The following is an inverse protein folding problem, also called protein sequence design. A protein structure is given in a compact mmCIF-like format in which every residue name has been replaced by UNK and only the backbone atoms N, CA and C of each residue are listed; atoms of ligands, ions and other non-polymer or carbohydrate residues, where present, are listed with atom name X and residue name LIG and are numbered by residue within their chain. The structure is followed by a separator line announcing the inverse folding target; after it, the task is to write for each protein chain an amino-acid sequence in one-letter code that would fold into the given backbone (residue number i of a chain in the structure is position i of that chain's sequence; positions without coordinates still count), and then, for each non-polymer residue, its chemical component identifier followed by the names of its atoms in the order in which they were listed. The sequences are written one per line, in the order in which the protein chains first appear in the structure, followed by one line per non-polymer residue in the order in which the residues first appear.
data_IF_770603136290
#
_entry.id   IF_770603136290
#
_cell.length_a   1.000
_cell.length_b   1.000
_cell.length_c   1.000
_cell.angle_alpha   90.00
_cell.angle_beta   90.00
_cell.angle_gamma   90.00
#
_symmetry.space_group_name_H-M   'P 1'
#
loop_
_entity.id
_entity.type
_entity.pdbx_description
1 polymer ?
#
# COMPACT_ATOMS: atom_id res chain seq x y z
N UNK A 1 17.74 -13.27 -16.04
CA UNK A 1 16.34 -13.45 -15.58
C UNK A 1 15.77 -12.07 -16.64
N UNK A 2 14.79 -11.61 -17.68
CA UNK A 2 15.09 -10.18 -18.33
C UNK A 2 13.75 -9.71 -17.43
N UNK A 3 14.01 -9.13 -16.32
CA UNK A 3 13.08 -8.39 -16.16
C UNK A 3 12.81 -7.38 -16.34
N UNK A 4 13.46 -6.62 -17.84
CA UNK A 4 13.46 -5.16 -17.92
C UNK A 4 12.12 -4.95 -19.07
N UNK A 5 11.03 -6.44 -19.22
CA UNK A 5 9.40 -6.22 -19.91
C UNK A 5 9.02 -4.78 -18.71
N UNK A 6 8.15 -4.19 -20.02
CA UNK A 6 6.94 -2.99 -19.74
C UNK A 6 5.99 -3.47 -19.04
N UNK A 7 5.92 -4.75 -18.97
CA UNK A 7 4.90 -5.46 -18.09
C UNK A 7 5.30 -5.64 -16.77
N UNK A 8 6.00 -5.47 -15.68
CA UNK A 8 6.11 -4.99 -14.38
C UNK A 8 5.89 -3.53 -13.96
N UNK A 9 5.25 -3.62 -13.04
CA UNK A 9 5.09 -2.39 -11.97
C UNK A 9 6.11 -2.45 -11.24
N UNK A 10 6.74 -3.27 -10.35
CA UNK A 10 8.04 -3.30 -9.85
C UNK A 10 8.92 -4.41 -9.94
N UNK A 11 10.16 -3.87 -10.31
CA UNK A 11 10.80 -4.88 -10.31
C UNK A 11 12.07 -4.72 -8.74
N UNK A 12 12.78 -5.44 -8.31
CA UNK A 12 13.65 -5.04 -6.97
C UNK A 12 14.73 -6.40 -8.13
N UNK A 13 15.85 -5.86 -8.27
CA UNK A 13 17.22 -6.64 -8.87
C UNK A 13 18.56 -6.34 -7.62
N UNK A 14 19.12 -7.94 -7.39
CA UNK A 14 20.01 -8.02 -6.00
C UNK A 14 20.06 -6.92 -5.19
N UNK A 15 18.77 -6.65 -4.39
CA UNK A 15 18.74 -5.89 -3.24
C UNK A 15 19.16 -6.51 -2.04
N UNK A 16 19.76 -5.84 -1.25
CA UNK A 16 20.19 -6.23 -0.02
C UNK A 16 20.28 -4.89 1.10
N UNK A 17 19.80 -5.67 2.14
CA UNK A 17 19.70 -4.51 3.41
C UNK A 17 20.50 -5.02 4.68
N UNK A 18 21.11 -4.40 5.52
CA UNK A 18 21.62 -4.25 6.17
C UNK A 18 20.92 -3.77 7.67
N UNK A 19 21.32 -4.38 8.79
CA UNK A 19 20.61 -3.26 9.91
C UNK A 19 21.97 -3.78 10.93
N UNK A 20 23.31 -2.94 11.07
CA UNK A 20 24.80 -3.40 11.48
C UNK A 20 25.14 -4.79 11.15
N UNK A 21 24.82 -5.77 11.93
CA UNK A 21 25.90 -6.79 11.60
C UNK A 21 24.47 -7.99 10.83
N UNK A 22 23.12 -7.37 11.23
CA UNK A 22 21.48 -8.28 10.85
C UNK A 22 21.48 -7.70 9.36
N UNK A 23 21.68 -9.18 8.76
CA UNK A 23 20.95 -8.90 6.91
C UNK A 23 20.03 -9.19 6.67
N UNK A 24 18.89 -8.13 6.48
CA UNK A 24 17.62 -8.25 6.59
C UNK A 24 17.14 -8.69 5.39
N UNK A 25 17.55 -8.59 4.20
CA UNK A 25 17.49 -9.00 3.21
C UNK A 25 19.24 -9.26 2.12
N UNK A 26 18.76 -10.43 1.26
CA UNK A 26 20.45 -10.70 1.02
C UNK A 26 19.88 -10.93 -0.80
N UNK A 27 20.57 -10.23 -1.21
CA UNK A 27 20.21 -10.81 -2.78
C UNK A 27 18.63 -10.82 -3.54
N UNK A 28 17.54 -10.22 -2.51
CA UNK A 28 16.94 -10.26 -3.51
C UNK A 28 16.25 -9.68 -4.95
N UNK A 29 16.00 -10.48 -5.41
CA UNK A 29 15.47 -10.81 -7.05
C UNK A 29 14.23 -11.39 -6.83
N UNK A 30 12.75 -10.20 -7.61
CA UNK A 30 11.53 -10.76 -8.04
C UNK A 30 10.56 -9.38 -8.68
N UNK A 31 9.71 -9.46 -9.22
CA UNK A 31 8.88 -8.66 -10.35
C UNK A 31 7.69 -8.79 -9.60
N UNK A 32 6.65 -7.43 -9.54
CA UNK A 32 5.42 -7.60 -9.66
C UNK A 32 4.84 -7.07 -10.33
N UNK A 33 3.96 -7.58 -11.57
CA UNK A 33 3.48 -7.48 -12.80
C UNK A 33 2.41 -6.08 -12.78
N UNK A 34 2.14 -5.44 -13.58
CA UNK A 34 0.53 -4.39 -13.68
C UNK A 34 -0.32 -5.49 -13.37
N UNK A 35 -1.12 -4.49 -12.83
CA UNK A 35 -2.63 -5.18 -13.08
C UNK A 35 -2.52 -6.68 -11.99
N UNK A 36 -1.79 -6.77 -11.11
CA UNK A 36 -1.24 -8.26 -10.18
C UNK A 36 -1.71 -8.11 -9.09
N UNK A 37 -2.17 -8.85 -8.30
CA UNK A 37 -2.37 -9.15 -6.90
C UNK A 37 -1.08 -10.37 -6.23
N UNK A 38 0.05 -9.52 -5.67
CA UNK A 38 0.94 -10.11 -5.55
C UNK A 38 1.00 -10.80 -4.03
N UNK A 39 0.76 -11.80 -3.11
CA UNK A 39 1.11 -12.33 -2.09
C UNK A 39 2.82 -12.16 -1.30
N UNK A 40 3.14 -11.73 -0.62
CA UNK A 40 4.51 -11.90 0.17
C UNK A 40 4.26 -13.14 1.33
N UNK A 41 4.05 -14.10 1.58
CA UNK A 41 3.98 -15.18 2.30
C UNK A 41 5.30 -14.97 3.44
N UNK A 42 5.46 -15.43 4.19
CA UNK A 42 6.79 -15.81 5.21
C UNK A 42 6.56 -15.67 6.60
N UNK A 43 7.39 -16.40 7.85
CA UNK A 43 7.66 -15.60 8.98
C UNK A 43 7.50 -14.74 9.49
N UNK A 44 7.47 -13.93 10.67
CA UNK A 44 7.53 -12.82 11.40
C UNK A 44 9.03 -12.80 11.15
N UNK A 45 10.01 -11.35 10.58
CA UNK A 45 11.28 -11.16 10.58
C UNK A 45 12.24 -11.79 9.60
N UNK A 46 11.19 -12.35 8.44
CA UNK A 46 11.82 -13.09 7.25
C UNK A 46 12.14 -11.60 6.52
N UNK A 47 12.39 -10.15 6.82
CA UNK A 47 12.33 -9.01 5.78
C UNK A 47 11.77 -8.56 4.91
N UNK A 48 10.06 -8.91 5.10
CA UNK A 48 9.20 -8.36 3.85
C UNK A 48 8.55 -7.44 4.28
N UNK A 49 8.79 -6.58 5.53
CA UNK A 49 8.24 -5.70 6.08
C UNK A 49 9.53 -4.61 5.03
N UNK A 50 10.55 -5.29 5.46
CA UNK A 50 11.97 -4.05 5.53
C UNK A 50 11.98 -4.07 4.05
N UNK A 51 11.55 -4.84 2.96
CA UNK A 51 11.83 -5.04 1.62
C UNK A 51 10.66 -3.93 1.16
N UNK A 52 9.24 -3.93 1.84
CA UNK A 52 8.40 -2.92 1.26
C UNK A 52 8.67 -1.51 1.66
N UNK A 53 9.27 -1.33 2.99
CA UNK A 53 9.66 0.13 3.46
C UNK A 53 10.75 0.42 2.60
N UNK A 54 11.72 -0.52 1.62
CA UNK A 54 12.15 0.47 0.99
C UNK A 54 11.79 0.57 -0.31
N UNK A 55 10.67 -0.09 -0.86
CA UNK A 55 9.51 0.43 -1.94
C UNK A 55 8.70 1.81 -1.50
N UNK A 56 8.26 1.77 0.06
CA UNK A 56 7.63 2.96 0.37
C UNK A 56 8.32 4.36 0.49
N UNK A 57 9.88 4.34 0.52
CA UNK A 57 10.98 5.22 0.79
C UNK A 57 11.29 5.35 2.40
N UNK A 58 10.77 4.13 3.16
CA UNK A 58 11.22 4.31 5.08
C UNK A 58 12.41 3.68 4.59
N UNK A 59 13.03 2.95 4.24
CA UNK A 59 14.35 2.26 4.05
C UNK A 59 14.83 2.91 2.71
N UNK A 60 16.32 2.67 2.75
CA UNK A 60 17.56 2.54 1.52
C UNK A 60 17.64 1.48 1.03
N UNK A 61 18.13 0.59 -0.27
CA UNK A 61 18.76 -0.25 -0.15
C UNK A 61 20.34 -0.27 0.02
N UNK A 62 20.74 -1.32 0.80
CA UNK A 62 22.51 -0.95 0.81
C UNK A 62 23.49 -0.98 -0.76
N UNK A 63 22.71 -2.47 -1.32
CA UNK A 63 23.06 -3.10 -2.45
C UNK A 63 21.52 -3.54 -3.69
N UNK A 64 21.85 -3.07 -5.41
CA UNK A 64 20.90 -3.54 -5.78
C UNK A 64 20.10 -2.48 -6.49
N UNK A 65 19.13 -2.36 -7.28
CA UNK A 65 18.04 -1.85 -7.78
C UNK A 65 16.88 -2.00 -7.64
N UNK A 66 15.57 -0.61 -7.57
CA UNK A 66 14.38 -0.92 -8.21
C UNK A 66 14.29 -0.57 -9.50
N UNK A 67 13.29 -1.02 -9.95
CA UNK A 67 13.00 -0.25 -11.59
C UNK A 67 11.35 -0.50 -10.82
N UNK A 68 10.48 0.94 -11.64
CA UNK A 68 9.17 0.83 -11.50
C UNK A 68 8.57 1.56 -13.00
N UNK A 69 7.91 0.69 -13.39
CA UNK A 69 7.57 0.95 -14.53
C UNK A 69 8.71 0.68 -15.94
N UNK A 70 9.55 -0.16 -15.64
CA UNK A 70 10.92 -0.17 -16.15
C UNK A 70 11.84 0.88 -16.47
N UNK A 71 11.45 1.76 -15.43
CA UNK A 71 12.85 2.72 -15.09
C UNK A 71 13.24 2.49 -14.11
N UNK A 72 14.48 2.37 -13.72
CA UNK A 72 15.53 2.60 -12.40
C UNK A 72 15.29 3.70 -11.54
N UNK A 73 14.29 3.09 -10.34
CA UNK A 73 13.65 4.10 -9.57
C UNK A 73 15.14 4.81 -8.42
N UNK A 74 15.08 5.75 -7.71
CA UNK A 74 15.64 6.17 -6.79
C UNK A 74 14.15 6.69 -5.77
N UNK A 75 14.12 5.90 -4.98
CA UNK A 75 13.36 6.36 -3.86
C UNK A 75 13.90 6.20 -2.33
N UNK A 76 14.38 7.84 -2.06
CA UNK A 76 14.92 8.26 -0.87
C UNK A 76 13.99 8.49 0.16
N UNK A 77 12.81 8.30 -0.03
CA UNK A 77 11.82 9.29 1.10
C UNK A 77 9.88 8.65 0.34
N UNK A 78 8.98 8.49 1.14
CA UNK A 78 7.96 8.62 1.72
C UNK A 78 7.13 9.41 0.31
N UNK A 79 8.12 10.57 -0.04
CA UNK A 79 7.57 11.56 -0.97
C UNK A 79 7.84 11.09 -2.54
N UNK A 80 9.09 10.56 -2.74
CA UNK A 80 9.72 10.00 -3.61
C UNK A 80 8.44 8.46 -4.25
N UNK A 81 8.39 7.80 -3.23
CA UNK A 81 7.24 6.86 -3.53
C UNK A 81 5.87 7.29 -3.98
N UNK A 82 5.46 8.45 -3.51
CA UNK A 82 4.30 8.94 -3.74
C UNK A 82 4.33 9.62 -5.39
N UNK A 83 5.63 10.03 -5.66
CA UNK A 83 5.87 10.34 -7.12
C UNK A 83 5.96 9.66 -7.94
N UNK A 84 6.24 8.36 -8.02
CA UNK A 84 6.09 7.15 -8.49
C UNK A 84 4.43 6.05 -7.98
N UNK A 85 4.05 7.04 -7.87
CA UNK A 85 2.84 6.82 -7.51
C UNK A 85 2.26 5.21 -6.40
N UNK A 86 3.31 5.22 -5.67
CA UNK A 86 3.46 3.69 -4.83
C UNK A 86 2.73 4.56 -3.24
N UNK A 87 1.64 3.99 -2.59
CA UNK A 87 1.00 3.78 -1.31
C UNK A 87 1.18 2.99 -0.74
N UNK A 88 1.55 2.77 0.83
CA UNK A 88 1.62 1.96 1.61
C UNK A 88 0.84 2.06 2.82
N UNK A 89 0.02 0.95 2.71
CA UNK A 89 -0.79 0.68 4.24
C UNK A 89 -0.48 -0.01 5.55
N UNK A 90 -0.24 0.26 6.34
CA UNK A 90 0.72 -0.26 7.36
C UNK A 90 -0.41 -1.01 8.27
N UNK A 91 0.05 -2.05 8.79
CA UNK A 91 -0.32 -2.70 9.77
C UNK A 91 -0.90 -1.78 11.13
N UNK A 92 -0.22 -0.87 11.81
CA UNK A 92 -0.99 0.13 12.13
C UNK A 92 -1.34 1.41 11.77
N UNK A 93 -2.52 1.45 12.47
CA UNK A 93 -2.77 2.73 11.59
C UNK A 93 -2.52 4.11 12.05
N UNK A 94 -1.88 5.03 10.45
CA UNK A 94 -1.56 6.50 10.61
C UNK A 94 -2.44 7.37 10.40
N UNK A 95 -3.85 7.38 11.25
CA UNK A 95 -5.13 8.06 11.87
C UNK A 95 -4.75 8.79 12.86
N UNK A 96 -5.65 10.44 12.61
CA UNK A 96 -5.40 11.20 13.49
C UNK A 96 -7.07 11.17 14.20
N UNK A 97 -6.90 10.92 15.26
CA UNK A 97 -8.65 10.10 15.72
C UNK A 97 -9.66 11.08 15.53
N UNK A 98 -9.06 12.67 16.17
CA UNK A 98 -9.57 13.83 16.59
C UNK A 98 -10.21 14.20 14.98
N UNK A 99 -9.81 13.76 13.90
CA UNK A 99 -10.18 14.33 12.39
C UNK A 99 -11.15 12.86 12.22
N UNK A 100 -11.71 13.81 11.03
CA UNK A 100 -12.79 12.89 10.16
C UNK A 100 -12.01 12.62 9.30
N UNK A 101 -12.80 11.21 8.34
CA UNK A 101 -11.74 10.79 7.57
C UNK A 101 -11.44 11.39 6.46
N UNK A 102 -12.14 12.31 5.72
CA UNK A 102 -11.54 13.76 4.68
C UNK A 102 -10.45 14.11 5.15
N UNK A 103 -10.69 14.65 6.22
CA UNK A 103 -9.62 15.15 7.26
C UNK A 103 -8.61 14.39 7.48
N UNK A 104 -8.04 13.18 7.93
CA UNK A 104 -7.20 12.34 7.15
C UNK A 104 -6.62 11.92 6.20
N UNK A 105 -7.13 11.87 5.16
CA UNK A 105 -7.02 11.75 3.47
C UNK A 105 -5.91 12.87 3.49
N UNK A 106 -6.29 14.17 3.44
CA UNK A 106 -6.06 15.17 3.08
C UNK A 106 -4.98 15.53 4.06
N UNK A 107 -4.72 15.12 4.78
CA UNK A 107 -3.32 15.54 6.02
C UNK A 107 -2.00 15.51 5.64
N UNK A 108 -1.31 16.64 5.00
CA UNK A 108 0.11 16.41 5.05
C UNK A 108 -0.01 16.80 3.05
N UNK A 109 -1.24 16.99 2.47
CA UNK A 109 -0.87 17.61 1.45
C UNK A 109 -0.64 19.01 1.79
N UNK A 110 0.30 19.60 0.35
CA UNK A 110 0.60 20.70 0.49
C UNK A 110 -0.20 22.10 0.35
N UNK A 111 -1.93 21.32 -1.03
CA UNK A 111 -2.27 22.27 -1.37
C UNK A 111 -3.59 23.02 -1.01
N UNK A 112 -4.30 23.72 -0.98
CA UNK A 112 -5.18 24.67 -0.90
C UNK A 112 -6.24 23.34 -0.87
N UNK A 113 -7.08 22.81 -0.21
CA UNK A 113 -8.26 21.99 0.04
C UNK A 113 -9.80 22.42 -0.06
N UNK A 114 -10.35 22.13 -0.53
CA UNK A 114 -12.03 22.88 0.11
C UNK A 114 -12.68 21.62 0.55
N UNK A 115 -12.65 21.16 1.95
CA UNK A 115 -13.14 20.28 2.68
C UNK A 115 -14.27 19.33 1.84
N UNK A 116 -15.75 20.21 1.34
CA UNK A 116 -16.75 19.68 0.61
C UNK A 116 -16.27 19.29 -0.72
N UNK A 117 -15.37 19.81 -1.01
CA UNK A 117 -14.63 18.83 -2.41
C UNK A 117 -13.93 17.74 -2.45
N UNK A 118 -13.30 17.26 -0.77
CA UNK A 118 -12.45 16.56 -0.42
C UNK A 118 -13.33 15.53 0.16
N UNK A 119 -14.65 15.79 0.49
CA UNK A 119 -15.49 15.04 1.41
C UNK A 119 -16.54 14.38 -0.17
N UNK A 120 -16.92 15.35 -1.33
CA UNK A 120 -17.21 14.69 -2.95
C UNK A 120 -16.27 13.13 -2.91
N UNK A 121 -15.50 13.78 -3.00
CA UNK A 121 -14.25 12.91 -3.75
C UNK A 121 -13.84 12.14 -3.11
N UNK A 122 -14.07 11.81 -1.94
CA UNK A 122 -13.44 10.48 -0.99
C UNK A 122 -15.18 9.57 -1.05
N UNK A 123 -16.28 9.70 -1.77
CA UNK A 123 -17.17 9.65 -1.55
C UNK A 123 -17.27 8.67 -2.91
N UNK A 124 -16.70 9.25 -3.85
CA UNK A 124 -16.69 9.02 -5.36
C UNK A 124 -15.53 7.42 -5.44
N UNK A 125 -14.39 7.84 -4.83
CA UNK A 125 -13.33 6.65 -4.48
C UNK A 125 -14.12 5.49 -3.97
N UNK A 126 -15.45 5.99 -2.75
CA UNK A 126 -15.92 4.84 -2.02
C UNK A 126 -16.76 4.27 -2.91
N UNK A 127 -17.34 5.08 -3.15
CA UNK A 127 -18.42 4.21 -4.54
C UNK A 127 -18.12 3.57 -5.55
N UNK A 128 -16.82 4.10 -6.31
CA UNK A 128 -15.99 3.37 -7.49
C UNK A 128 -15.54 1.54 -6.82
N UNK A 129 -15.24 1.31 -5.63
CA UNK A 129 -14.71 0.36 -5.16
C UNK A 129 -15.72 -0.43 -4.10
N UNK A 130 -16.72 0.01 -3.77
CA UNK A 130 -17.84 -0.18 -3.05
C UNK A 130 -17.25 -0.55 -1.32
N UNK A 131 -16.42 0.40 -0.89
CA UNK A 131 -16.65 1.11 0.42
C UNK A 131 -17.60 1.79 0.71
N UNK A 132 -17.97 1.07 2.30
CA UNK A 132 -19.64 1.84 2.70
C UNK A 132 -18.22 2.84 3.92
N UNK A 133 -18.33 4.23 3.50
CA UNK A 133 -17.89 5.01 4.23
C UNK A 133 -18.79 6.33 4.53
N UNK A 134 -18.59 7.08 5.94
CA UNK A 134 -18.77 8.56 5.53
C UNK A 134 -17.83 9.47 6.19
N UNK A 135 -17.38 10.19 4.85
CA UNK A 135 -16.45 11.21 4.70
C UNK A 135 -15.99 11.83 6.18
N UNK A 136 -17.45 12.34 6.77
CA UNK A 136 -17.78 13.19 7.69
C UNK A 136 -17.51 12.61 9.29
N UNK A 137 -17.23 11.25 9.12
CA UNK A 137 -17.47 10.83 10.61
C UNK A 137 -15.90 10.56 11.21
N UNK A 138 -16.01 10.81 12.51
CA UNK A 138 -14.89 10.79 12.86
C UNK A 138 -14.26 10.07 13.50
N UNK A 139 -13.11 9.74 12.96
CA UNK A 139 -11.98 8.34 13.50
C UNK A 139 -11.85 7.51 14.61
N UNK A 140 -12.02 8.15 15.65
CA UNK A 140 -12.69 7.53 17.15
C UNK A 140 -13.85 6.78 17.11
N UNK A 141 -14.96 7.31 16.10
CA UNK A 141 -16.17 6.66 15.70
C UNK A 141 -16.35 5.77 15.27
N UNK A 142 -15.10 5.01 14.64
CA UNK A 142 -15.00 4.33 13.65
C UNK A 142 -14.78 2.64 13.91
N UNK A 143 -15.59 1.65 13.22
CA UNK A 143 -14.56 0.43 13.44
C UNK A 143 -13.30 0.32 13.10
N UNK A 144 -12.49 -0.84 13.21
CA UNK A 144 -11.02 -1.11 12.70
C UNK A 144 -11.44 -1.21 10.96
N UNK A 145 -12.23 -1.88 10.15
CA UNK A 145 -12.45 -2.00 9.28
C UNK A 145 -12.96 -0.44 8.36
N UNK A 146 -13.31 0.06 9.20
CA UNK A 146 -13.30 1.59 8.79
C UNK A 146 -12.59 2.70 8.37
N UNK A 147 -11.71 2.44 9.68
CA UNK A 147 -10.14 2.97 9.54
C UNK A 147 -9.52 2.61 8.82
N UNK A 148 -9.50 0.80 8.62
CA UNK A 148 -8.49 0.23 7.32
C UNK A 148 -9.25 1.39 5.78
N UNK A 149 -10.41 0.97 5.48
CA UNK A 149 -10.98 1.76 4.53
C UNK A 149 -10.31 3.32 4.19
N UNK A 150 -10.29 4.23 5.40
CA UNK A 150 -9.57 5.41 5.40
C UNK A 150 -8.32 5.37 4.80
N UNK A 151 -7.56 4.49 5.09
CA UNK A 151 -6.26 3.92 4.90
C UNK A 151 -6.00 4.02 3.73
N UNK A 152 -6.61 2.71 2.93
CA UNK A 152 -7.00 2.86 1.59
C UNK A 152 -7.37 3.79 0.62
N UNK A 153 -8.85 4.58 1.07
CA UNK A 153 -9.01 6.06 0.28
C UNK A 153 -7.89 6.75 0.35
N UNK A 154 -6.90 7.16 1.50
CA UNK A 154 -6.15 7.69 1.81
C UNK A 154 -5.24 7.84 0.47
N UNK A 155 -4.21 6.86 0.37
CA UNK A 155 -3.90 6.33 -0.83
C UNK A 155 -4.08 6.56 -2.27
N UNK A 156 -5.29 6.12 -2.38
CA UNK A 156 -5.85 6.09 -3.65
C UNK A 156 -6.30 7.84 -4.13
N UNK A 157 -7.04 8.47 -2.98
CA UNK A 157 -7.00 9.73 -3.11
C UNK A 157 -5.79 10.75 -3.72
N UNK A 158 -4.65 9.85 -3.38
CA UNK A 158 -3.11 10.56 -3.46
C UNK A 158 -3.04 9.97 -5.11
N UNK A 159 -3.99 9.30 -5.56
CA UNK A 159 -3.29 8.46 -7.15
C UNK A 159 -2.38 7.83 -7.21
N UNK A 160 -2.18 6.77 -5.92
CA UNK A 160 -1.25 5.71 -5.81
C UNK A 160 -1.82 4.64 -7.02
N UNK A 161 -0.82 3.79 -8.01
CA UNK A 161 -1.10 3.26 -8.92
C UNK A 161 -0.62 1.33 -8.27
N UNK A 162 0.70 1.78 -7.28
CA UNK A 162 0.98 0.88 -6.65
C UNK A 162 1.12 0.61 -5.19
N UNK A 163 0.30 -0.05 -4.66
CA UNK A 163 -0.40 -0.41 -3.50
C UNK A 163 0.15 -1.43 -2.78
N UNK A 164 0.48 -0.96 -1.43
CA UNK A 164 1.38 -1.94 -0.78
C UNK A 164 0.58 -1.87 0.96
N UNK A 165 0.42 -3.57 1.10
CA UNK A 165 -1.00 -3.66 2.46
C UNK A 165 -0.22 -4.52 3.44
N UNK A 166 0.20 -3.85 4.61
CA UNK A 166 1.05 -4.41 5.58
C UNK A 166 0.09 -5.57 6.39
N UNK A 167 -0.10 -6.52 6.36
CA UNK A 167 -0.97 -7.44 7.21
C UNK A 167 -2.29 -6.98 7.29
N UNK A 168 -2.95 -6.64 6.06
CA UNK A 168 -4.20 -5.99 6.75
C UNK A 168 -5.69 -6.45 7.01
N UNK A 169 -5.30 -8.05 7.11
CA UNK A 169 -6.44 -8.74 7.75
C UNK A 169 -6.16 -9.38 8.83
N UNK A 170 -4.84 -8.81 9.88
CA UNK A 170 -4.65 -9.12 10.84
C UNK A 170 -5.67 -9.24 11.99
N UNK A 171 -6.59 -7.91 12.12
CA UNK A 171 -7.72 -7.59 13.01
C UNK A 171 -8.86 -7.69 12.40
N UNK A 172 -9.24 -8.06 11.18
CA UNK A 172 -10.46 -8.42 10.66
C UNK A 172 -11.25 -9.27 10.62
N UNK A 173 -12.52 -9.49 10.48
CA UNK A 173 -13.59 -10.67 10.87
C UNK A 173 -13.06 -11.61 9.22
N UNK A 174 -13.71 -12.73 9.13
CA UNK A 174 -13.49 -13.20 8.18
C UNK A 174 -14.86 -12.74 7.11
N UNK A 175 -15.78 -12.51 7.37
CA UNK A 175 -16.47 -11.70 6.49
C UNK A 175 -15.86 -10.30 5.95
N UNK A 176 -15.24 -9.66 6.80
CA UNK A 176 -14.61 -8.25 6.27
C UNK A 176 -13.67 -8.36 5.77
N UNK A 177 -12.77 -9.57 5.78
CA UNK A 177 -11.71 -10.21 5.11
C UNK A 177 -12.02 -10.30 3.52
N UNK A 178 -13.05 -11.00 3.53
CA UNK A 178 -13.55 -11.26 2.05
C UNK A 178 -14.34 -10.05 1.76
N UNK A 179 -14.61 -9.12 2.32
CA UNK A 179 -15.05 -7.83 1.54
C UNK A 179 -13.52 -6.81 1.19
N UNK A 180 -12.70 -7.01 1.85
CA UNK A 180 -11.21 -6.25 1.43
C UNK A 180 -11.09 -7.19 0.07
N UNK A 181 -11.16 -8.49 -0.11
CA UNK A 181 -10.14 -9.48 -0.97
C UNK A 181 -11.09 -8.90 -2.27
N UNK A 182 -12.28 -8.81 -2.36
CA UNK A 182 -13.29 -8.44 -3.22
C UNK A 182 -13.12 -6.85 -3.57
N UNK A 183 -12.66 -5.80 -3.23
CA UNK A 183 -12.37 -4.48 -3.26
C UNK A 183 -11.08 -4.55 -3.82
N UNK A 184 -9.80 -5.36 -3.26
CA UNK A 184 -8.89 -5.63 -4.04
C UNK A 184 -8.70 -6.03 -5.50
N UNK A 185 -9.63 -6.87 -5.69
CA UNK A 185 -10.13 -7.47 -7.01
C UNK A 185 -10.74 -6.33 -7.72
N UNK A 186 -11.36 -5.33 -7.73
CA UNK A 186 -11.84 -4.44 -8.46
C UNK A 186 -10.50 -3.65 -8.83
N UNK A 187 -9.81 -3.02 -7.53
CA UNK A 187 -8.68 -2.35 -8.03
C UNK A 187 -7.64 -2.95 -9.18
N UNK A 188 -7.78 -4.15 -8.63
CA UNK A 188 -6.80 -5.04 -10.24
C UNK A 188 -7.41 -4.35 -11.17
N UNK A 189 -8.77 -4.89 -11.23
CA UNK A 189 -9.65 -4.66 -12.77
C UNK A 189 -9.32 -3.18 -13.15
N UNK A 190 -9.22 -2.06 -12.19
CA UNK A 190 -8.73 -0.89 -12.95
C UNK A 190 -7.61 -0.86 -13.09
N UNK A 191 -6.85 -1.56 -13.06
CA UNK A 191 -5.32 -1.55 -13.46
C UNK A 191 -3.91 -1.44 -12.53
N UNK A 192 -4.63 -1.40 -11.05
CA UNK A 192 -3.84 -0.83 -9.96
C UNK A 192 -3.03 -2.46 -9.43
N UNK A 193 -1.78 -2.17 -9.37
CA UNK A 193 -1.13 -3.31 -8.66
C UNK A 193 -0.81 -3.39 -7.55
N UNK A 194 -0.90 -4.67 -6.49
CA UNK A 194 -1.28 -4.55 -5.09
C UNK A 194 -0.14 -5.77 -4.82
N UNK A 195 0.13 -5.57 -3.46
CA UNK A 195 1.04 -6.17 -2.89
C UNK A 195 0.74 -6.48 -1.25
N UNK A 196 0.63 -7.58 -1.06
CA UNK A 196 0.09 -7.85 0.10
C UNK A 196 1.31 -8.77 1.15
N UNK A 197 1.62 -7.82 2.06
CA UNK A 197 2.44 -8.76 3.25
C UNK A 197 1.27 -9.23 4.15
N UNK A 198 1.61 -10.50 4.17
CA UNK A 198 0.98 -11.80 5.24
C UNK A 198 1.44 -12.93 5.40
N UNK A 199 1.22 -13.47 6.67
CA UNK A 199 2.05 -14.99 7.28
C UNK A 199 0.81 -16.22 7.22
N UNK A 200 -0.47 -15.66 6.62
CA UNK A 200 -1.41 -16.27 6.60
C UNK A 200 -1.93 -16.95 4.86
N UNK A 201 -1.44 -18.47 4.82
CA UNK A 201 -1.54 -19.13 3.96
C UNK A 201 -2.62 -18.89 3.04
N UNK A 202 -4.21 -19.07 4.03
CA UNK A 202 -5.49 -19.09 3.46
C UNK A 202 -5.86 -17.92 2.88
N UNK A 203 -5.18 -16.62 2.91
CA UNK A 203 -5.14 -15.38 2.50
C UNK A 203 -4.30 -15.17 0.95
N UNK A 204 -3.48 -16.32 0.67
CA UNK A 204 -2.91 -16.56 -0.59
C UNK A 204 -3.80 -17.20 -1.32
N UNK A 205 -4.86 -18.17 -1.37
CA UNK A 205 -5.87 -18.89 -2.08
C UNK A 205 -6.91 -17.85 -2.28
N UNK A 206 -7.30 -16.71 -1.85
CA UNK A 206 -8.20 -15.83 -2.43
C UNK A 206 -8.22 -15.04 -3.45
#
# INVERSE_FOLDING_TARGET
MHYMEKDFAVVFQNITKRFGQVVANNNINFGVKKGEILSLLGENGSGKTTLMNMLSGIYFPDEGKIFINGEEATIASPIDAFRYKIGMIHQHFKLVDIFTASQNVVLGLKEKYNLKSVDTRVAEIADRYGFEIDPKKKIYDMSVSEKQTVEIIKVLYRGADILILDEPTAVLTPQETQKLFAVLRKMREDGKSIIIITHKLNEVME
#
